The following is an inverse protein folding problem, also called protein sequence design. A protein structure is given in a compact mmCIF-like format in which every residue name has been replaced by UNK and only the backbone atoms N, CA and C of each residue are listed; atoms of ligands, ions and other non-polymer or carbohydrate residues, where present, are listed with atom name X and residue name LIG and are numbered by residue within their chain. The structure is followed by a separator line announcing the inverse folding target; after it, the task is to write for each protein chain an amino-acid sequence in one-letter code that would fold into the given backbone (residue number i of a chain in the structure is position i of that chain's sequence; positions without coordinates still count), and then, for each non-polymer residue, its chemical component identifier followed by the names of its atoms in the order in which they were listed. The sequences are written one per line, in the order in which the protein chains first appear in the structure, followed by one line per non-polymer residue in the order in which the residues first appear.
data_IF_090779641839
#
_entry.id   IF_090779641839
#
_cell.length_a   1.000
_cell.length_b   1.000
_cell.length_c   1.000
_cell.angle_alpha   90.00
_cell.angle_beta   90.00
_cell.angle_gamma   90.00
#
_symmetry.space_group_name_H-M   'P 1'
#
loop_
_entity.id
_entity.type
_entity.pdbx_description
1 polymer ?
#
# COMPACT_ATOMS: atom_id res chain seq x y z
N UNK A 1 -12.35 -17.62 -11.16
CA UNK A 1 -11.01 -17.64 -10.79
C UNK A 1 -10.63 -16.22 -10.20
N UNK A 2 -10.08 -15.99 -8.81
CA UNK A 2 -10.10 -15.17 -7.73
C UNK A 2 -8.79 -14.60 -8.35
N UNK A 3 -8.54 -13.12 -8.99
CA UNK A 3 -7.11 -12.45 -9.55
C UNK A 3 -6.40 -12.42 -7.95
N UNK A 4 -5.53 -12.99 -7.86
CA UNK A 4 -4.21 -12.69 -7.07
C UNK A 4 -4.19 -11.40 -7.17
N UNK A 5 -4.00 -10.19 -6.27
CA UNK A 5 -4.39 -8.95 -6.25
C UNK A 5 -2.63 -8.74 -6.02
N UNK A 6 -2.16 -7.63 -6.31
CA UNK A 6 -0.71 -7.04 -5.80
C UNK A 6 -0.91 -5.62 -4.81
N UNK A 7 -0.57 -5.46 -3.52
CA UNK A 7 -0.82 -4.41 -2.77
C UNK A 7 0.69 -3.98 -2.61
N UNK A 8 0.90 -2.92 -3.17
CA UNK A 8 2.22 -2.22 -3.20
C UNK A 8 2.12 -0.60 -2.43
N UNK A 9 3.02 -1.05 -0.99
CA UNK A 9 2.94 0.08 -0.15
C UNK A 9 4.33 0.83 -0.03
N UNK A 10 4.37 2.13 -1.29
CA UNK A 10 5.41 2.99 -1.15
C UNK A 10 5.55 3.79 -0.39
N UNK A 11 6.78 3.43 0.84
CA UNK A 11 7.10 4.17 1.90
C UNK A 11 8.78 4.81 1.91
N UNK A 12 9.07 5.55 2.94
CA UNK A 12 10.16 5.10 3.86
C UNK A 12 10.28 4.76 4.78
N UNK A 13 11.49 3.77 5.34
CA UNK A 13 12.21 3.84 6.58
C UNK A 13 12.42 5.12 7.43
N UNK A 14 12.47 6.24 7.22
CA UNK A 14 12.61 7.50 7.52
C UNK A 14 11.19 8.00 7.52
N UNK A 15 10.33 8.51 8.83
CA UNK A 15 9.23 9.10 9.12
C UNK A 15 8.89 10.80 7.82
N UNK A 16 7.91 10.56 7.26
CA UNK A 16 7.11 11.64 6.41
C UNK A 16 7.51 13.05 7.85
N UNK A 17 7.99 13.72 6.61
CA UNK A 17 8.44 15.45 8.08
C UNK A 17 6.87 16.07 8.55
N UNK A 18 6.07 15.76 7.56
CA UNK A 18 4.82 16.08 7.06
C UNK A 18 3.43 15.37 8.06
N UNK A 19 3.83 14.34 8.69
CA UNK A 19 3.12 12.91 9.24
C UNK A 19 3.48 12.58 10.18
N UNK A 20 4.57 13.57 11.31
CA UNK A 20 5.23 12.56 12.72
C UNK A 20 4.25 12.47 13.56
N UNK A 21 2.90 12.31 13.25
CA UNK A 21 2.13 11.88 14.70
C UNK A 21 1.49 10.84 13.55
N UNK A 22 1.50 10.19 12.37
CA UNK A 22 1.39 9.03 12.51
C UNK A 22 2.19 7.95 11.68
N UNK A 23 1.69 6.63 11.64
CA UNK A 23 2.26 5.16 12.09
C UNK A 23 3.81 5.42 10.86
N UNK A 24 4.77 5.00 10.62
CA UNK A 24 5.60 4.64 9.87
C UNK A 24 5.42 3.90 8.42
N UNK A 25 5.98 3.60 7.78
CA UNK A 25 5.23 2.55 6.43
C UNK A 25 5.81 1.82 7.04
N UNK A 26 6.26 1.00 7.48
CA UNK A 26 6.88 -0.17 8.20
C UNK A 26 5.39 -0.52 8.87
N UNK A 27 5.52 0.08 9.59
CA UNK A 27 3.94 0.01 10.78
C UNK A 27 2.58 -0.36 9.71
N UNK A 28 2.23 0.81 8.73
CA UNK A 28 0.97 0.89 8.37
C UNK A 28 1.14 -0.64 7.32
N UNK A 29 2.23 -1.42 6.90
CA UNK A 29 2.59 -2.69 5.88
C UNK A 29 2.69 -3.72 6.95
N UNK A 30 2.65 -3.72 8.30
CA UNK A 30 2.37 -4.84 9.15
C UNK A 30 0.68 -4.82 9.44
N UNK A 31 0.59 -3.70 9.54
CA UNK A 31 -1.35 -3.39 10.22
C UNK A 31 -1.94 -3.90 8.65
N UNK A 32 -1.87 -3.36 7.97
CA UNK A 32 -2.43 -3.69 6.48
C UNK A 32 -2.54 -5.30 6.49
N UNK A 33 -1.32 -5.85 6.36
CA UNK A 33 -0.91 -7.32 6.27
C UNK A 33 -1.83 -8.37 6.84
N UNK A 34 -1.81 -7.84 8.66
CA UNK A 34 -2.65 -8.21 9.43
C UNK A 34 -3.99 -8.19 9.23
N UNK A 35 -4.60 -6.89 8.93
CA UNK A 35 -6.15 -6.29 8.88
C UNK A 35 -6.26 -7.42 7.54
N UNK A 36 -5.85 -7.46 6.58
CA UNK A 36 -6.40 -8.33 5.20
C UNK A 36 -6.68 -9.38 5.34
N UNK A 37 -5.47 -10.46 6.01
CA UNK A 37 -5.51 -11.90 6.37
C UNK A 37 -6.53 -12.00 7.24
N UNK A 38 -6.96 -11.44 8.18
CA UNK A 38 -8.17 -10.99 9.13
C UNK A 38 -9.43 -10.84 8.08
N UNK A 39 -9.35 -9.92 7.54
CA UNK A 39 -10.60 -9.83 6.41
C UNK A 39 -11.13 -10.59 5.42
N UNK A 40 -9.85 -11.14 4.60
CA UNK A 40 -9.92 -12.28 3.61
C UNK A 40 -9.37 -13.38 4.01
N UNK A 41 -9.68 -14.07 4.89
CA UNK A 41 -9.31 -15.39 5.18
C UNK A 41 -9.52 -16.16 4.01
N UNK A 42 -8.32 -17.10 3.72
CA UNK A 42 -8.72 -18.29 2.74
C UNK A 42 -8.48 -18.01 1.39
N UNK A 43 -7.88 -16.23 1.28
CA UNK A 43 -7.45 -15.43 0.09
C UNK A 43 -6.15 -15.21 0.01
N UNK A 44 -5.52 -15.52 -1.46
CA UNK A 44 -3.96 -15.41 -1.31
C UNK A 44 -3.99 -13.28 -2.18
N UNK A 45 -3.40 -12.82 -1.59
CA UNK A 45 -3.03 -11.53 -2.26
C UNK A 45 -1.49 -11.44 -1.68
N UNK A 46 -0.89 -10.53 -2.80
CA UNK A 46 0.48 -9.91 -2.38
C UNK A 46 0.25 -9.21 -1.52
N UNK A 47 1.44 -8.32 -0.33
CA UNK A 47 1.80 -7.43 -0.15
C UNK A 47 3.05 -6.99 -0.12
N UNK A 48 3.23 -6.22 -1.16
CA UNK A 48 4.77 -5.58 -1.26
C UNK A 48 5.01 -4.11 -0.69
N UNK A 49 6.37 -3.89 0.22
CA UNK A 49 6.94 -2.88 0.41
C UNK A 49 8.22 -2.38 -0.72
N UNK A 50 8.06 -1.10 -1.10
CA UNK A 50 8.82 -0.36 -2.00
C UNK A 50 9.16 0.82 -1.54
N UNK A 51 10.69 0.99 -0.91
CA UNK A 51 11.04 2.34 -0.29
C UNK A 51 11.55 2.87 -1.68
N UNK A 52 11.02 4.42 -1.21
CA UNK A 52 10.94 5.45 -2.67
C UNK A 52 12.47 6.32 -2.40
N UNK A 53 13.29 5.67 -1.39
CA UNK A 53 14.29 6.09 -1.81
C UNK A 53 15.43 5.25 -1.80
N UNK A 54 15.28 4.06 -1.69
CA UNK A 54 15.67 2.76 -2.40
C UNK A 54 14.98 2.27 -3.95
N UNK A 55 14.46 3.69 -4.67
CA UNK A 55 14.25 2.98 -6.30
C UNK A 55 15.04 2.10 -6.90
N UNK A 56 14.74 0.75 -7.13
CA UNK A 56 15.68 -0.59 -7.54
C UNK A 56 14.87 -1.21 -8.28
N UNK A 57 13.42 -1.11 -8.59
CA UNK A 57 12.52 -2.19 -8.65
C UNK A 57 12.58 -1.73 -10.41
N UNK A 58 11.35 -2.09 -10.80
CA UNK A 58 10.51 -2.13 -12.24
C UNK A 58 10.69 -0.68 -12.58
N UNK A 59 10.68 -0.58 -13.88
CA UNK A 59 10.96 1.00 -14.79
C UNK A 59 9.31 1.70 -13.77
N UNK A 60 8.22 1.25 -13.94
CA UNK A 60 6.90 1.65 -13.72
C UNK A 60 6.81 1.90 -11.93
N UNK A 61 7.33 1.19 -11.21
CA UNK A 61 7.36 1.36 -9.85
C UNK A 61 8.57 2.37 -9.18
N UNK A 62 9.27 2.35 -10.44
CA UNK A 62 10.82 3.71 -9.68
C UNK A 62 10.07 4.70 -9.96
N UNK A 63 9.30 5.49 -11.70
CA UNK A 63 8.68 6.39 -11.66
C UNK A 63 7.88 6.57 -10.70
N UNK A 64 6.98 5.55 -9.80
CA UNK A 64 5.81 5.98 -9.09
C UNK A 64 6.70 6.58 -7.91
N UNK A 65 8.12 5.97 -7.35
CA UNK A 65 8.56 6.54 -6.43
C UNK A 65 9.09 7.80 -6.19
N UNK A 66 9.73 7.97 -7.63
CA UNK A 66 10.06 9.04 -8.00
C UNK A 66 8.94 10.47 -8.17
N UNK A 67 7.67 9.81 -8.47
CA UNK A 67 6.84 10.86 -8.49
C UNK A 67 6.24 11.39 -6.89
N UNK A 68 6.34 10.44 -6.08
CA UNK A 68 6.03 10.54 -4.35
C UNK A 68 6.84 11.48 -4.29
N UNK A 69 8.25 11.20 -4.58
CA UNK A 69 9.18 12.11 -4.16
C UNK A 69 9.19 13.62 -4.93
N UNK A 70 9.01 13.95 -5.90
CA UNK A 70 9.27 15.21 -6.65
C UNK A 70 7.71 15.86 -6.69
N UNK A 71 6.80 15.42 -6.42
CA UNK A 71 5.40 15.49 -5.61
C UNK A 71 4.96 16.01 -4.51
N UNK A 72 6.12 15.91 -3.08
CA UNK A 72 5.84 15.64 -2.11
C UNK A 72 4.85 15.00 -1.91
N UNK A 73 4.16 14.02 -2.08
CA UNK A 73 3.31 12.90 -1.48
C UNK A 73 3.28 12.15 -0.21
N UNK A 74 2.33 12.40 0.95
CA UNK A 74 2.24 11.71 1.63
C UNK A 74 2.69 10.23 1.73
N UNK A 75 3.75 9.83 2.42
CA UNK A 75 4.04 8.44 2.11
C UNK A 75 3.23 7.82 4.01
N UNK A 76 3.23 6.64 4.02
CA UNK A 76 3.32 5.60 2.97
C UNK A 76 2.06 5.72 1.96
N UNK A 77 2.37 5.56 0.56
CA UNK A 77 1.42 5.70 -0.34
C UNK A 77 0.95 3.85 -0.56
N UNK A 78 -0.85 3.48 -0.48
CA UNK A 78 -1.17 2.37 -0.81
C UNK A 78 -1.54 2.22 -2.14
N UNK A 79 -1.23 1.61 -3.29
CA UNK A 79 -1.51 1.08 -4.44
C UNK A 79 -2.01 -0.19 -4.25
N UNK A 80 -3.00 -0.99 -5.17
CA UNK A 80 -3.43 -2.05 -5.51
C UNK A 80 -3.20 -2.13 -7.29
N UNK A 81 -3.24 -2.84 -7.75
CA UNK A 81 -3.18 -3.67 -9.52
C UNK A 81 -3.58 -2.00 -9.79
N UNK A 82 -2.24 -1.18 -9.25
CA UNK A 82 -1.76 0.23 -10.02
C UNK A 82 -2.69 1.30 -9.58
N UNK A 83 -3.72 0.97 -9.04
CA UNK A 83 -4.59 2.70 -8.30
C UNK A 83 -4.32 2.68 -7.07
N UNK A 84 -4.21 4.01 -6.61
CA UNK A 84 -3.71 4.54 -5.09
C UNK A 84 -5.34 4.24 -4.26
N UNK A 85 -5.18 4.10 -3.32
CA UNK A 85 -6.01 3.76 -2.66
C UNK A 85 -6.10 4.33 -1.47
N UNK A 86 -4.95 4.76 -1.01
CA UNK A 86 -4.39 5.84 0.06
C UNK A 86 -3.21 5.90 0.63
N UNK A 87 -3.10 7.13 0.90
CA UNK A 87 -1.88 7.96 0.96
C UNK A 87 -1.85 8.27 2.47
N UNK A 88 -0.80 8.69 3.46
CA UNK A 88 0.04 8.87 4.50
C UNK A 88 -0.85 8.18 5.91
N UNK A 89 -2.36 8.07 5.90
CA UNK A 89 -3.50 6.97 6.30
C UNK A 89 -4.18 6.86 5.93
N UNK A 90 -3.68 5.54 5.42
CA UNK A 90 -5.00 4.70 4.30
C UNK A 90 -5.70 4.28 5.53
N UNK A 91 -7.16 4.35 4.78
CA UNK A 91 -8.52 3.70 5.14
C UNK A 91 -8.77 2.43 5.12
N UNK A 92 -8.71 1.51 5.98
CA UNK A 92 -9.35 0.17 5.40
C UNK A 92 -10.81 -0.13 5.15
N UNK A 93 -11.66 0.63 5.75
CA UNK A 93 -12.47 0.83 4.70
C UNK A 93 -12.58 0.88 2.92
N UNK A 94 -11.52 1.74 2.48
CA UNK A 94 -11.55 1.94 1.09
C UNK A 94 -10.53 0.44 0.37
N UNK A 95 -9.87 0.23 1.32
CA UNK A 95 -8.52 -1.26 1.26
C UNK A 95 -9.73 -2.29 1.26
N UNK A 96 -10.32 -2.53 1.86
CA UNK A 96 -11.58 -3.35 1.72
C UNK A 96 -12.82 -3.32 0.01
N UNK A 97 -13.04 -2.20 0.10
CA UNK A 97 -14.05 -2.13 -1.14
C UNK A 97 -13.64 -2.50 -2.07
N UNK A 98 -12.04 -1.57 -2.49
CA UNK A 98 -11.34 -2.22 -4.05
C UNK A 98 -10.90 -3.99 -3.63
N UNK A 99 -10.21 -3.82 -2.84
CA UNK A 99 -10.04 -5.43 -2.87
C UNK A 99 -11.69 -6.61 -3.47
N UNK A 100 -12.84 -5.59 -2.90
CA UNK A 100 -14.16 -6.78 -3.11
C UNK A 100 -14.52 -6.59 -4.60
N UNK A 101 -13.98 -5.11 -5.49
CA UNK A 101 -14.45 -4.99 -6.59
C UNK A 101 -13.51 -5.75 -7.70
N UNK A 102 -12.18 -6.85 -6.95
CA UNK A 102 -11.62 -7.95 -7.65
C UNK A 102 -12.03 -9.15 -7.16
N UNK A 103 -12.96 -9.35 -6.80
CA UNK A 103 -13.81 -10.70 -6.38
C UNK A 103 -13.37 -11.16 -5.41
N UNK A 104 -13.01 -10.46 -4.31
CA UNK A 104 -12.73 -10.82 -2.46
C UNK A 104 -13.78 -10.91 -1.54
N UNK A 105 -14.35 -11.91 -0.85
CA UNK A 105 -15.37 -11.89 -0.27
C UNK A 105 -15.14 -11.64 1.00
N UNK A 106 -15.50 -10.42 1.83
CA UNK A 106 -14.78 -10.75 3.55
C UNK A 106 -16.10 -11.32 4.38
N UNK A 107 -15.10 -12.07 5.27
CA UNK A 107 -15.42 -13.15 6.54
C UNK A 107 -16.73 -11.93 7.57
#
# INVERSE_FOLDING_TARGET
MKKEIEVSIYGAEQICASCVNLPSSKDTYEWLQAALSRKFPEQTFQIKYYDIFQANYTEDKNKFCQKIIEEDLFYPVVVIEGEIVGEGNPKLKKIYAEFEKYGYTSA
#
